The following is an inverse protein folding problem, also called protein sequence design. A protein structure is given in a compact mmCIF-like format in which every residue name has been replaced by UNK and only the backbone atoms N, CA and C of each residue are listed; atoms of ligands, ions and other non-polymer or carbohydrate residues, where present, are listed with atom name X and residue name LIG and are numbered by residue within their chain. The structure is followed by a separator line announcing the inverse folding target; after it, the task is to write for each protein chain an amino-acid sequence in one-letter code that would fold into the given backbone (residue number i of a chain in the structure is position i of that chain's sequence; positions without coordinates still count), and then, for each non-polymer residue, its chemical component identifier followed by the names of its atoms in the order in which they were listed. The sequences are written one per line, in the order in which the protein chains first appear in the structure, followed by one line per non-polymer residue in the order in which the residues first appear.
data_IF_511176423406
#
_entry.id   IF_511176423406
#
_cell.length_a   1.000
_cell.length_b   1.000
_cell.length_c   1.000
_cell.angle_alpha   90.00
_cell.angle_beta   90.00
_cell.angle_gamma   90.00
#
_symmetry.space_group_name_H-M   'P 1'
#
loop_
_entity.id
_entity.type
_entity.pdbx_description
1 polymer ?
#
# COMPACT_ATOMS: atom_id res chain seq x y z
N UNK A 1 -4.76 -14.13 8.22
CA UNK A 1 -3.34 -14.16 7.03
C UNK A 1 -2.22 -13.77 7.47
N UNK A 2 -0.75 -13.78 7.83
CA UNK A 2 0.24 -13.03 8.54
C UNK A 2 0.76 -11.64 7.64
N UNK A 3 1.70 -10.91 7.82
CA UNK A 3 1.94 -10.00 7.08
C UNK A 3 3.14 -10.36 6.33
N UNK A 4 3.78 -9.24 5.35
CA UNK A 4 4.46 -10.00 4.61
C UNK A 4 6.29 -9.86 5.69
N UNK A 5 6.65 -10.78 5.19
CA UNK A 5 8.34 -10.80 5.96
C UNK A 5 9.03 -9.33 6.25
N UNK A 6 9.12 -8.83 4.20
CA UNK A 6 9.31 -7.80 4.24
C UNK A 6 8.40 -6.20 5.14
N UNK A 7 7.61 -6.20 4.68
CA UNK A 7 6.97 -5.20 5.41
C UNK A 7 7.17 -5.29 6.56
N UNK A 8 7.01 -6.66 7.53
CA UNK A 8 7.11 -6.64 8.94
C UNK A 8 8.09 -6.48 9.26
N UNK A 9 9.54 -6.54 8.79
CA UNK A 9 10.77 -6.23 9.10
C UNK A 9 10.90 -4.72 9.14
N UNK A 10 10.33 -3.83 7.84
CA UNK A 10 10.40 -2.34 7.94
C UNK A 10 9.60 -1.48 8.62
N UNK A 11 8.77 -1.99 9.10
CA UNK A 11 7.58 -1.66 10.24
C UNK A 11 8.17 -1.45 11.60
N UNK A 12 8.99 -2.43 11.73
CA UNK A 12 9.94 -2.58 13.35
C UNK A 12 10.91 -1.51 13.50
N UNK A 13 11.27 -0.83 11.92
CA UNK A 13 12.74 -0.48 12.07
C UNK A 13 11.70 1.46 12.14
N UNK A 14 10.91 1.49 11.82
CA UNK A 14 10.33 2.96 11.87
C UNK A 14 9.43 3.61 12.85
N UNK A 15 10.19 4.76 13.51
CA UNK A 15 9.26 5.84 14.41
C UNK A 15 7.59 5.44 14.25
N UNK A 16 6.73 4.75 15.15
CA UNK A 16 5.36 5.54 14.81
C UNK A 16 5.21 6.49 14.64
N UNK A 17 4.10 6.79 13.84
CA UNK A 17 3.48 8.21 13.01
C UNK A 17 2.37 7.98 12.16
N UNK A 18 1.38 8.46 11.24
CA UNK A 18 1.22 8.06 10.15
C UNK A 18 1.12 7.40 9.02
N UNK A 19 0.02 6.00 8.95
CA UNK A 19 0.50 5.57 7.93
C UNK A 19 -1.25 4.84 7.31
N UNK A 20 -1.24 4.83 5.94
CA UNK A 20 -1.91 4.83 5.38
C UNK A 20 -1.53 3.62 4.17
N UNK A 21 -2.74 2.65 4.40
CA UNK A 21 -2.72 1.35 3.86
C UNK A 21 -3.47 0.91 2.53
N UNK A 22 -2.97 1.44 1.38
CA UNK A 22 -3.94 1.51 -0.21
C UNK A 22 -4.08 -0.28 -0.42
N UNK A 23 -5.43 -0.17 -0.59
CA UNK A 23 -6.32 -1.71 -0.80
C UNK A 23 -5.32 -2.48 0.07
N UNK A 24 -6.10 -2.12 1.54
CA UNK A 24 -5.18 -3.16 2.57
C UNK A 24 -6.61 -4.10 2.95
N UNK A 25 -7.42 -4.57 1.91
CA UNK A 25 -8.35 -5.49 2.05
C UNK A 25 -8.42 -6.22 3.72
N UNK A 26 -8.04 -7.43 3.94
CA UNK A 26 -8.56 -7.54 5.38
C UNK A 26 -7.60 -7.29 6.60
N UNK A 27 -6.61 -6.44 5.98
CA UNK A 27 -5.46 -5.77 7.09
C UNK A 27 -4.29 -6.13 7.49
N UNK A 28 -4.08 -7.28 7.02
CA UNK A 28 -2.96 -8.12 7.34
C UNK A 28 -1.79 -6.81 8.09
N UNK A 29 -1.29 -5.84 6.90
CA UNK A 29 -0.59 -4.70 7.43
C UNK A 29 -1.23 -3.86 8.62
N UNK A 30 -2.38 -3.41 7.85
CA UNK A 30 -2.92 -2.68 8.75
C UNK A 30 -3.31 -2.90 9.73
N UNK A 31 -3.23 -3.90 10.32
CA UNK A 31 -2.96 -4.57 12.39
C UNK A 31 -1.69 -4.56 12.63
N UNK A 32 -1.42 -4.86 11.49
CA UNK A 32 0.43 -4.86 12.14
C UNK A 32 0.96 -3.54 12.54
N UNK A 33 0.46 -2.56 11.47
CA UNK A 33 0.89 -1.30 11.90
C UNK A 33 0.18 -0.74 13.43
N UNK A 34 -0.98 -1.08 13.34
CA UNK A 34 -1.84 -0.59 14.50
C UNK A 34 -1.07 -0.73 15.99
N UNK A 35 -0.88 -2.46 15.93
CA UNK A 35 -0.16 -2.86 17.19
C UNK A 35 1.69 -2.52 17.01
N UNK A 36 1.81 -2.01 16.42
CA UNK A 36 3.12 -0.95 16.88
C UNK A 36 3.11 0.40 17.55
N UNK A 37 1.89 0.50 17.24
CA UNK A 37 1.40 2.42 17.48
C UNK A 37 1.72 3.73 16.77
N UNK A 38 0.94 3.00 15.29
CA UNK A 38 1.29 3.86 14.20
C UNK A 38 -0.80 4.24 14.41
N UNK A 39 -1.02 5.13 14.17
CA UNK A 39 -2.54 6.07 13.43
C UNK A 39 -2.18 5.46 12.06
N UNK A 40 -3.10 4.19 11.93
CA UNK A 40 -3.38 3.62 10.42
C UNK A 40 -4.76 4.32 10.09
N UNK A 41 -4.73 4.34 8.86
CA UNK A 41 -6.16 4.26 7.78
C UNK A 41 -5.62 3.49 6.84
N UNK A 42 -6.94 2.61 6.79
CA UNK A 42 -6.61 1.53 5.70
C UNK A 42 -8.37 2.19 4.92
N UNK A 43 -7.50 1.68 3.42
CA UNK A 43 -8.43 2.07 2.16
C UNK A 43 -8.40 1.15 1.22
N UNK A 44 -9.99 0.47 1.07
CA UNK A 44 -10.26 -0.35 0.39
C UNK A 44 -11.51 -0.02 -0.88
N UNK A 45 -11.47 -0.47 -1.96
CA UNK A 45 -12.94 -0.39 -2.76
C UNK A 45 -14.46 -1.52 -2.33
N UNK A 46 -13.69 -2.70 -1.86
CA UNK A 46 -15.00 -3.40 -1.09
C UNK A 46 -15.25 -3.26 0.19
N UNK A 47 -16.66 -2.91 0.39
CA UNK A 47 -17.12 -2.38 1.61
C UNK A 47 -17.44 -3.39 2.45
N UNK A 48 -17.38 -4.88 2.14
CA UNK A 48 -17.44 -5.52 2.86
C UNK A 48 -16.44 -6.01 3.99
N UNK A 49 -15.18 -5.65 3.82
CA UNK A 49 -13.97 -5.22 4.87
C UNK A 49 -14.34 -4.60 5.64
N UNK A 50 -15.14 -3.39 5.55
CA UNK A 50 -15.49 -2.31 6.67
C UNK A 50 -15.20 -3.20 8.28
N UNK A 51 -16.13 -4.31 8.37
CA UNK A 51 -16.67 -4.51 9.62
C UNK A 51 -15.14 -5.32 9.89
N UNK A 52 -13.88 -5.90 9.88
CA UNK A 52 -12.71 -5.96 9.91
C UNK A 52 -12.21 -4.96 11.00
N UNK A 53 -12.45 -3.75 10.30
CA UNK A 53 -12.13 -2.87 11.23
C UNK A 53 -12.91 -1.70 12.03
N UNK A 54 -13.80 -2.47 12.33
CA UNK A 54 -14.97 -1.84 13.48
C UNK A 54 -14.46 -2.57 14.70
N UNK A 55 -14.40 -1.66 15.77
CA UNK A 55 -14.31 -1.84 17.49
C UNK A 55 -12.87 -1.49 17.10
N UNK A 56 -11.74 -1.09 16.26
CA UNK A 56 -10.18 -1.22 16.00
C UNK A 56 -10.13 0.23 16.21
N UNK A 57 -8.35 0.80 16.29
CA UNK A 57 -8.32 1.96 16.32
C UNK A 57 -8.05 2.54 14.82
N UNK A 58 -7.98 1.81 13.67
CA UNK A 58 -7.94 1.92 12.28
C UNK A 58 -9.15 2.07 11.51
N UNK A 59 -9.01 3.80 10.85
CA UNK A 59 -9.78 4.02 10.39
C UNK A 59 -10.06 3.53 9.21
N UNK A 60 -11.28 3.26 8.10
CA UNK A 60 -11.52 2.80 7.45
C UNK A 60 -11.90 3.64 6.47
N UNK A 61 -11.48 3.52 5.05
CA UNK A 61 -12.17 4.65 4.17
C UNK A 61 -12.55 3.53 3.05
N UNK A 62 -13.81 3.96 2.69
CA UNK A 62 -14.46 2.55 1.32
C UNK A 62 -14.08 4.02 0.34
N UNK A 63 -13.41 4.02 -0.50
CA UNK A 63 -12.28 4.72 -1.28
C UNK A 63 -12.47 3.72 -2.92
N UNK A 64 -12.56 3.81 -3.94
CA UNK A 64 -12.73 3.53 -5.52
C UNK A 64 -11.15 4.05 -5.86
N UNK A 65 -10.25 3.78 -5.76
CA UNK A 65 -8.57 4.28 -5.97
C UNK A 65 -8.78 4.73 -7.43
N UNK A 66 -9.29 4.22 -8.39
CA UNK A 66 -9.16 3.39 -9.86
C UNK A 66 -10.04 4.87 -10.02
N UNK A 67 -10.96 5.79 -9.78
CA UNK A 67 -11.43 6.43 -10.13
C UNK A 67 -11.10 7.25 -11.09
N UNK A 68 -11.25 8.13 -12.10
CA UNK A 68 -10.61 9.31 -12.61
C UNK A 68 -10.68 10.38 -11.85
N UNK A 69 -11.20 10.90 -10.60
CA UNK A 69 -10.59 11.68 -9.34
C UNK A 69 -9.75 11.31 -8.97
N UNK A 70 -8.23 11.22 -8.28
CA UNK A 70 -7.82 10.61 -7.31
C UNK A 70 -8.35 10.80 -5.36
N UNK A 71 -9.30 9.90 -5.24
CA UNK A 71 -9.64 10.05 -4.01
C UNK A 71 -8.77 10.77 -2.88
N UNK A 72 -7.91 10.43 -2.83
CA UNK A 72 -6.95 10.97 -1.86
C UNK A 72 -5.98 12.37 -1.74
N UNK A 73 -6.34 13.02 -2.88
CA UNK A 73 -5.77 14.29 -3.10
C UNK A 73 -5.26 15.63 -2.06
N UNK A 74 -4.01 15.97 -1.53
CA UNK A 74 -3.73 16.34 -0.65
C UNK A 74 -3.77 15.97 0.77
N UNK A 75 -4.20 15.13 0.92
CA UNK A 75 -3.50 14.11 1.98
C UNK A 75 -1.91 13.80 1.70
N UNK A 76 -1.51 13.76 3.28
CA UNK A 76 0.28 12.95 3.47
C UNK A 76 -0.09 12.26 4.58
N UNK A 77 0.76 11.34 4.62
CA UNK A 77 1.07 9.92 5.67
C UNK A 77 3.13 9.87 5.85
N UNK A 78 3.18 9.63 7.23
CA UNK A 78 3.92 9.41 7.39
C UNK A 78 5.04 8.15 6.46
N UNK A 79 3.76 6.97 6.60
CA UNK A 79 4.79 5.96 5.42
C UNK A 79 2.97 5.78 5.00
N UNK A 80 3.42 5.27 3.26
CA UNK A 80 2.72 5.03 2.23
C UNK A 80 2.85 3.52 1.94
N UNK A 81 1.31 2.39 2.39
CA UNK A 81 2.08 0.95 2.05
C UNK A 81 1.20 0.78 0.51
N UNK A 82 2.14 0.16 0.30
CA UNK A 82 1.14 -0.69 -0.94
C UNK A 82 1.57 -2.06 -1.32
N UNK A 83 0.12 -3.21 -1.13
CA UNK A 83 0.97 -4.57 -1.14
C UNK A 83 0.31 -5.23 -2.05
N UNK A 84 0.26 -5.89 -3.02
CA UNK A 84 -0.52 -6.43 -3.97
C UNK A 84 -1.34 -5.71 -4.60
N UNK A 85 -0.74 -4.36 -5.36
CA UNK A 85 -2.20 -3.73 -5.69
C UNK A 85 -1.17 -2.76 -6.90
N UNK A 86 -1.63 -3.02 -7.89
CA UNK A 86 -1.15 -1.97 -9.27
C UNK A 86 -1.97 -1.08 -10.12
N UNK A 87 -2.21 -0.20 -10.17
CA UNK A 87 -3.10 0.62 -11.16
C UNK A 87 -2.09 1.60 -11.33
N UNK A 88 -1.60 1.49 -13.07
CA UNK A 88 -0.46 2.22 -13.42
C UNK A 88 -1.22 4.24 -13.62
N UNK A 89 -2.26 4.67 -13.88
CA UNK A 89 -2.90 5.73 -13.99
C UNK A 89 -2.50 6.79 -12.84
N UNK A 90 -2.82 6.63 -11.67
CA UNK A 90 -2.69 7.00 -10.70
C UNK A 90 -1.41 6.54 -9.51
N UNK A 91 -0.49 5.67 -10.10
CA UNK A 91 0.92 5.48 -9.21
C UNK A 91 2.16 6.64 -9.30
N UNK A 92 1.71 7.61 -9.90
CA UNK A 92 2.62 8.79 -9.44
C UNK A 92 1.95 9.67 -7.96
N UNK A 93 0.83 9.51 -8.08
CA UNK A 93 -0.22 10.26 -7.23
C UNK A 93 0.14 9.43 -5.39
N UNK A 94 0.63 8.12 -5.74
CA UNK A 94 0.92 7.93 -4.40
C UNK A 94 2.18 8.59 -3.65
N UNK A 95 3.07 9.19 -4.57
CA UNK A 95 4.34 10.06 -3.86
C UNK A 95 3.68 11.20 -3.26
N UNK A 96 2.70 11.97 -3.81
CA UNK A 96 2.18 12.83 -3.21
C UNK A 96 1.36 12.59 -2.17
N UNK A 97 1.50 11.49 -1.68
CA UNK A 97 0.83 10.91 -0.44
C UNK A 97 1.61 10.97 0.78
N UNK A 98 2.93 10.69 0.20
CA UNK A 98 4.55 10.54 0.92
C UNK A 98 4.22 12.17 1.61
N UNK A 99 4.94 12.07 3.15
CA UNK A 99 5.10 13.17 3.52
C UNK A 99 6.46 13.73 3.57
N UNK A 100 6.95 14.65 3.87
CA UNK A 100 8.47 14.93 4.13
C UNK A 100 9.21 13.74 5.05
N UNK A 101 9.96 13.66 4.10
CA UNK A 101 10.91 12.47 5.09
C UNK A 101 9.82 11.05 5.41
N UNK A 102 9.01 10.88 4.60
CA UNK A 102 7.62 9.66 4.91
C UNK A 102 8.91 8.54 4.26
N UNK A 103 7.90 7.59 4.18
CA UNK A 103 8.45 6.45 3.64
C UNK A 103 7.14 5.13 2.71
N UNK A 104 7.62 5.16 1.62
CA UNK A 104 6.76 4.44 0.43
C UNK A 104 7.44 2.93 0.84
N UNK A 105 6.32 1.86 0.65
CA UNK A 105 6.82 0.46 1.07
C UNK A 105 5.70 -0.06 0.22
N UNK A 106 5.98 -0.57 -0.90
CA UNK A 106 5.47 -0.97 -2.03
C UNK A 106 6.03 -1.99 -2.73
N UNK A 107 5.15 -3.33 -2.17
CA UNK A 107 5.15 -4.98 -2.37
C UNK A 107 4.23 -5.30 -3.51
N UNK A 108 4.40 -5.81 -5.00
CA UNK A 108 3.69 -6.02 -5.04
C UNK A 108 4.17 -7.50 -6.67
N UNK A 109 3.93 -8.10 -7.34
CA UNK A 109 3.92 -9.13 -8.09
C UNK A 109 4.58 -8.19 -9.51
N UNK A 110 5.43 -8.98 -9.93
CA UNK A 110 6.19 -8.61 -11.25
C UNK A 110 6.31 -9.29 -12.54
N UNK A 111 6.38 -8.89 -13.75
CA UNK A 111 6.54 -9.72 -14.82
C UNK A 111 7.29 -11.09 -14.60
N UNK A 112 7.05 -12.03 -15.14
CA UNK A 112 7.27 -13.58 -14.59
C UNK A 112 6.15 -14.09 -14.01
N UNK A 113 5.25 -13.56 -12.89
CA UNK A 113 4.91 -14.38 -12.00
C UNK A 113 3.53 -15.28 -12.68
N UNK A 114 3.25 -14.52 -13.93
CA UNK A 114 2.29 -15.55 -14.90
C UNK A 114 2.58 -16.90 -15.33
N UNK A 115 3.91 -17.52 -14.90
CA UNK A 115 4.50 -18.91 -14.80
C UNK A 115 4.32 -19.25 -13.82
N UNK A 116 3.59 -18.99 -12.75
CA UNK A 116 3.25 -19.47 -11.23
C UNK A 116 2.23 -19.32 -11.22
N UNK A 117 1.29 -18.38 -11.90
CA UNK A 117 -0.09 -17.92 -11.59
C UNK A 117 -0.77 -16.94 -11.33
N UNK A 118 -1.81 -16.88 -10.67
CA UNK A 118 -2.33 -15.46 -10.67
C UNK A 118 -1.65 -14.35 -9.74
N UNK A 119 -1.82 -13.00 -10.05
CA UNK A 119 -2.21 -12.33 -11.30
C UNK A 119 -1.45 -12.89 -12.54
N UNK A 120 -2.05 -12.94 -13.97
CA UNK A 120 -1.48 -13.04 -15.02
C UNK A 120 -1.26 -12.08 -15.85
N UNK A 121 -2.47 -11.42 -15.90
CA UNK A 121 -2.64 -10.15 -16.69
C UNK A 121 -1.35 -9.13 -16.33
N UNK A 122 -0.73 -9.03 -17.51
CA UNK A 122 0.44 -7.92 -17.42
C UNK A 122 0.34 -6.56 -16.99
N UNK A 123 -1.12 -5.71 -16.94
CA UNK A 123 -1.56 -4.55 -16.34
C UNK A 123 -1.70 -4.91 -15.12
N UNK A 124 -1.04 -5.74 -13.81
CA UNK A 124 -1.21 -5.94 -12.17
C UNK A 124 -0.07 -6.21 -11.91
N UNK A 125 0.95 -6.55 -13.20
CA UNK A 125 2.67 -7.36 -13.06
C UNK A 125 3.42 -6.02 -13.32
N UNK A 126 4.24 -5.39 -12.58
CA UNK A 126 5.35 -4.39 -12.69
C UNK A 126 6.65 -4.79 -13.27
N UNK A 127 6.98 -3.84 -14.30
CA UNK A 127 7.69 -4.10 -15.35
C UNK A 127 9.13 -4.47 -14.35
N UNK A 128 10.41 -5.06 -14.79
CA UNK A 128 11.45 -4.64 -14.08
C UNK A 128 11.85 -3.53 -13.84
N UNK A 129 12.28 -2.98 -12.65
CA UNK A 129 12.73 -1.34 -12.46
C UNK A 129 11.66 -0.37 -12.97
N UNK A 130 10.19 -0.81 -12.68
CA UNK A 130 9.25 0.06 -13.49
C UNK A 130 9.23 1.20 -11.99
N UNK A 131 8.61 0.73 -11.18
CA UNK A 131 8.84 1.59 -9.84
C UNK A 131 9.77 2.59 -9.74
N UNK A 132 11.07 2.08 -9.70
CA UNK A 132 12.30 2.66 -9.67
C UNK A 132 12.03 3.85 -10.46
N UNK A 133 11.93 3.48 -12.17
CA UNK A 133 11.76 4.64 -12.68
C UNK A 133 11.02 5.88 -12.70
N UNK A 134 9.97 4.99 -12.09
CA UNK A 134 8.42 6.26 -12.06
C UNK A 134 8.31 6.77 -10.83
N UNK A 135 9.17 6.08 -9.76
CA UNK A 135 8.79 7.30 -8.29
C UNK A 135 10.50 7.62 -7.95
N UNK A 136 10.89 6.76 -8.05
CA UNK A 136 12.52 7.75 -7.75
C UNK A 136 13.21 6.40 -6.95
N UNK A 137 14.97 6.82 -6.60
CA UNK A 137 15.06 5.80 -5.71
C UNK A 137 15.14 6.34 -4.37
N UNK A 138 14.62 7.07 -3.91
CA UNK A 138 14.33 7.33 -2.15
C UNK A 138 13.10 6.85 -2.02
N UNK A 139 12.45 5.65 -2.36
CA UNK A 139 11.74 4.74 -1.80
C UNK A 139 11.88 3.52 -1.27
N UNK A 140 11.45 2.90 -0.59
CA UNK A 140 12.39 1.52 -0.51
C UNK A 140 10.78 0.58 -1.09
N UNK A 141 11.51 -0.42 -1.85
CA UNK A 141 10.49 -1.06 -3.71
C UNK A 141 10.81 -2.52 -3.67
N UNK A 142 9.65 -3.35 -3.02
CA UNK A 142 9.92 -5.05 -3.42
C UNK A 142 9.22 -5.39 -4.26
N UNK A 143 9.81 -5.96 -5.48
CA UNK A 143 9.10 -7.05 -6.54
C UNK A 143 8.76 -8.39 -5.80
N UNK A 144 7.87 -8.98 -5.90
CA UNK A 144 7.79 -10.22 -5.77
C UNK A 144 7.52 -11.05 -7.07
#
# INVERSE_FOLDING_TARGET
MNPSAWISQHAHTLMPGSVIDIAAGSGRHAFLFADLGFQVTAVDINPEVAAMYSDTSIAFENLDLEDSQWPLCGQQFDVVLVSNYLYRPHLRALIQLVASEGHLLYETFGLGNERYGKPSNPNFLLKQHELASTLGSQFLILIL
#
